data_IF_699420876820
#
_entry.id   IF_699420876820
#
_cell.length_a   1.000
_cell.length_b   1.000
_cell.length_c   1.000
_cell.angle_alpha   90.00
_cell.angle_beta   90.00
_cell.angle_gamma   90.00
#
_symmetry.space_group_name_H-M   'P 1'
#
loop_
_entity.id
_entity.type
_entity.pdbx_description
1 polymer ?
#
# COMPACT_ATOMS: atom_id res chain seq x y z
N UNK A 1 22.10 -1.73 -2.56
CA UNK A 1 21.66 -1.90 -1.20
C UNK A 1 20.30 -2.75 -0.18
N UNK A 2 20.54 -4.08 0.06
CA UNK A 2 19.59 -4.83 0.58
C UNK A 2 18.37 -4.00 1.74
N UNK A 3 17.68 -3.70 1.55
CA UNK A 3 16.38 -3.22 2.54
C UNK A 3 16.53 -4.39 3.87
N UNK A 4 16.74 -3.73 5.08
CA UNK A 4 16.58 -3.89 5.83
C UNK A 4 15.46 -4.83 7.01
N UNK A 5 15.59 -6.10 7.91
CA UNK A 5 13.79 -6.30 8.72
C UNK A 5 12.88 -5.11 9.17
N UNK A 6 13.81 -4.44 9.68
CA UNK A 6 13.10 -3.01 10.05
C UNK A 6 11.93 -2.26 8.70
N UNK A 7 12.73 -2.01 7.76
CA UNK A 7 11.91 -1.77 6.37
C UNK A 7 10.50 -2.30 5.95
N UNK A 8 11.05 -3.76 5.81
CA UNK A 8 9.82 -4.31 5.76
C UNK A 8 8.90 -4.42 6.95
N UNK A 9 8.95 -4.10 8.00
CA UNK A 9 7.81 -4.05 9.06
C UNK A 9 7.51 -2.61 9.01
N UNK A 10 8.14 -1.52 8.87
CA UNK A 10 7.83 -0.08 8.36
C UNK A 10 6.85 -0.48 7.22
N UNK A 11 6.78 -1.06 5.98
CA UNK A 11 6.01 -1.36 4.97
C UNK A 11 4.78 -2.39 5.16
N UNK A 12 4.73 -3.13 5.85
CA UNK A 12 3.77 -3.70 6.09
C UNK A 12 2.88 -2.85 7.51
N UNK A 13 3.40 -2.08 8.43
CA UNK A 13 2.68 -1.33 9.30
C UNK A 13 2.32 0.32 8.60
N UNK A 14 2.74 1.02 7.40
CA UNK A 14 2.47 1.68 6.80
C UNK A 14 0.99 0.43 5.87
N UNK A 15 0.80 -0.14 5.67
CA UNK A 15 -0.33 -0.68 4.33
C UNK A 15 -1.33 -0.93 5.45
N UNK A 16 -1.34 -1.33 6.93
CA UNK A 16 -2.11 -1.37 7.71
C UNK A 16 -2.97 -0.27 7.83
N UNK A 17 -2.10 1.24 7.95
CA UNK A 17 -2.62 2.45 8.44
C UNK A 17 -3.27 3.08 6.72
N UNK A 18 -2.75 2.87 5.87
CA UNK A 18 -4.14 2.84 4.64
C UNK A 18 -4.57 2.25 4.17
N UNK A 19 -4.51 0.98 4.98
CA UNK A 19 -6.25 -0.24 4.31
C UNK A 19 -6.95 0.56 5.53
N UNK A 20 -6.91 1.33 6.77
CA UNK A 20 -7.68 1.59 7.98
C UNK A 20 -8.20 2.88 7.03
N UNK A 21 -7.65 4.07 6.84
CA UNK A 21 -7.66 5.06 5.85
C UNK A 21 -8.71 5.09 4.95
N UNK A 22 -8.44 4.05 4.24
CA UNK A 22 -9.20 3.87 2.99
C UNK A 22 -10.36 3.45 3.17
N UNK A 23 -10.79 2.41 4.11
CA UNK A 23 -11.96 2.05 4.76
C UNK A 23 -12.90 3.28 4.98
N UNK A 24 -12.03 3.61 6.26
CA UNK A 24 -12.77 5.16 6.99
C UNK A 24 -12.83 6.28 5.98
N UNK A 25 -12.10 6.47 4.65
CA UNK A 25 -12.97 7.56 3.86
C UNK A 25 -13.72 7.02 2.92
N UNK A 26 -13.97 5.18 2.26
CA UNK A 26 -14.88 4.65 2.02
C UNK A 26 -16.24 4.76 3.01
N UNK A 27 -15.95 4.84 4.32
CA UNK A 27 -17.35 4.67 4.82
C UNK A 27 -18.11 6.31 4.82
N UNK A 28 -16.91 7.38 5.07
CA UNK A 28 -17.52 8.96 4.86
C UNK A 28 -17.95 9.32 3.48
N UNK A 29 -17.59 8.63 2.37
CA UNK A 29 -18.15 8.99 1.15
C UNK A 29 -19.26 8.12 0.96
N UNK A 30 -19.73 7.28 1.37
CA UNK A 30 -20.60 6.90 1.02
C UNK A 30 -21.71 7.43 2.20
N UNK A 31 -21.62 7.42 3.26
CA UNK A 31 -22.48 8.19 4.47
C UNK A 31 -23.14 9.48 3.85
N UNK A 32 -22.07 10.68 3.57
CA UNK A 32 -22.01 11.68 2.52
C UNK A 32 -23.18 11.45 1.58
N UNK A 33 -22.93 10.82 0.96
CA UNK A 33 -23.48 10.34 -0.46
C UNK A 33 -24.84 10.53 -0.09
N UNK A 34 -25.59 9.44 1.05
CA UNK A 34 -26.75 9.31 1.47
C UNK A 34 -27.39 10.41 1.95
N UNK A 35 -26.81 11.55 2.73
CA UNK A 35 -27.00 12.73 3.31
C UNK A 35 -27.69 13.21 2.31
N UNK A 36 -26.88 13.61 0.62
CA UNK A 36 -27.03 14.10 -0.36
C UNK A 36 -27.95 13.93 -0.51
N UNK A 37 -28.39 12.80 -0.74
CA UNK A 37 -29.78 12.00 -1.53
C UNK A 37 -31.14 12.23 -0.68
N UNK A 38 -31.01 12.01 0.30
CA UNK A 38 -31.75 12.17 1.55
C UNK A 38 -31.98 14.19 1.60
N UNK A 39 -31.22 14.78 1.03
CA UNK A 39 -31.51 16.42 0.89
C UNK A 39 -31.99 16.67 0.14
N UNK A 40 -31.75 16.02 -1.41
CA UNK A 40 -32.40 16.67 -2.73
C UNK A 40 -34.01 15.66 -2.39
N UNK A 41 -34.00 14.91 -1.80
CA UNK A 41 -35.82 14.22 -1.67
C UNK A 41 -36.31 15.61 -1.24
N UNK A 42 -36.23 16.07 -0.11
CA UNK A 42 -36.75 17.25 0.22
C UNK A 42 -36.64 18.97 0.26
N UNK A 43 -35.38 19.27 -0.52
CA UNK A 43 -35.01 20.53 -0.12
C UNK A 43 -35.16 20.83 -1.91
N UNK A 44 -36.03 21.61 -2.45
CA UNK A 44 -35.73 22.11 -3.77
C UNK A 44 -35.63 23.45 -4.28
N UNK A 45 -35.14 24.46 -4.37
CA UNK A 45 -35.16 25.78 -5.57
C UNK A 45 -33.84 25.99 -5.93
N UNK A 46 -33.47 26.73 -6.16
CA UNK A 46 -32.37 27.58 -6.89
C UNK A 46 -31.36 27.14 -5.89
N UNK A 47 -31.53 27.34 -4.43
CA UNK A 47 -30.51 26.93 -3.60
C UNK A 47 -29.75 25.62 -3.36
N UNK A 48 -30.94 24.53 -3.53
CA UNK A 48 -30.90 23.35 -3.28
C UNK A 48 -30.35 23.09 -4.83
N UNK A 49 -30.30 23.64 -5.35
CA UNK A 49 -29.54 23.03 -6.75
C UNK A 49 -28.30 23.24 -6.46
N UNK A 50 -27.71 24.02 -6.42
CA UNK A 50 -25.96 24.96 -6.36
C UNK A 50 -25.67 24.30 -5.17
N UNK A 51 -26.21 23.99 -3.94
CA UNK A 51 -25.67 22.83 -3.02
C UNK A 51 -25.44 21.33 -3.30
N UNK A 52 -26.43 20.99 -3.85
CA UNK A 52 -26.11 19.33 -4.62
C UNK A 52 -25.00 19.43 -5.67
N UNK A 53 -24.87 20.17 -6.90
CA UNK A 53 -23.87 20.67 -7.88
C UNK A 53 -22.59 20.60 -7.19
N UNK A 54 -22.87 21.54 -5.78
CA UNK A 54 -20.79 21.39 -5.07
C UNK A 54 -20.69 20.39 -4.65
N UNK A 55 -21.58 19.46 -3.79
CA UNK A 55 -21.60 18.34 -3.23
C UNK A 55 -21.17 17.14 -4.17
N UNK A 56 -21.85 17.48 -5.25
CA UNK A 56 -21.84 16.40 -6.49
C UNK A 56 -19.99 16.22 -6.84
N UNK A 57 -19.44 17.60 -7.16
CA UNK A 57 -17.95 17.97 -7.33
C UNK A 57 -17.13 17.95 -6.16
N UNK A 58 -17.45 18.00 -4.61
CA UNK A 58 -17.03 17.34 -3.50
C UNK A 58 -16.71 15.91 -3.48
N UNK A 59 -18.12 14.83 -3.91
CA UNK A 59 -17.96 13.68 -3.98
C UNK A 59 -17.00 13.15 -4.87
N UNK A 60 -16.82 13.85 -5.70
CA UNK A 60 -15.67 13.54 -7.11
C UNK A 60 -14.54 13.45 -6.86
N UNK A 61 -14.65 14.65 -5.77
CA UNK A 61 -12.83 14.92 -5.54
C UNK A 61 -12.27 14.00 -4.53
N UNK A 62 -13.84 13.68 -3.82
CA UNK A 62 -12.90 12.47 -2.42
C UNK A 62 -13.29 11.53 -2.88
N UNK A 63 -13.16 11.09 -4.24
CA UNK A 63 -13.34 9.42 -5.09
C UNK A 63 -12.06 9.75 -5.67
N UNK A 64 -11.14 10.87 -5.60
CA UNK A 64 -9.93 11.27 -6.13
C UNK A 64 -8.89 10.51 -5.27
N UNK A 65 -9.24 11.03 -3.83
CA UNK A 65 -8.45 10.70 -2.46
C UNK A 65 -8.54 8.74 -2.29
N UNK A 66 -9.62 8.43 -2.86
CA UNK A 66 -10.01 7.39 -2.14
C UNK A 66 -8.82 6.07 -3.55
N UNK A 67 -8.91 6.70 -4.62
CA UNK A 67 -8.49 6.21 -5.58
C UNK A 67 -6.56 6.33 -5.38
N UNK A 68 -6.21 7.32 -4.87
CA UNK A 68 -4.62 7.96 -4.56
C UNK A 68 -4.47 7.12 -3.22
N UNK A 69 -5.51 6.68 -2.12
CA UNK A 69 -5.40 5.73 -1.35
C UNK A 69 -4.92 3.99 -1.80
N UNK A 70 -5.81 3.34 -2.38
CA UNK A 70 -6.10 2.35 -3.25
C UNK A 70 -4.47 2.19 -4.24
N UNK A 71 -4.26 3.26 -5.00
CA UNK A 71 -2.75 2.99 -5.69
C UNK A 71 -1.86 3.12 -4.64
N UNK A 72 -1.71 3.57 -3.24
CA UNK A 72 -0.62 3.17 -2.61
C UNK A 72 -0.39 1.95 -1.92
N UNK A 73 -1.78 1.62 -1.52
CA UNK A 73 -1.64 -0.10 -1.37
C UNK A 73 -1.38 -0.97 -2.24
N UNK A 74 -1.41 -0.95 -3.60
CA UNK A 74 -1.14 -1.57 -4.69
C UNK A 74 0.45 -1.14 -4.41
N UNK A 75 1.18 -0.26 -4.49
CA UNK A 75 2.75 0.06 -4.46
C UNK A 75 3.27 -0.72 -3.52
N UNK A 76 2.58 -0.01 -2.57
CA UNK A 76 3.15 -0.71 -0.84
C UNK A 76 3.12 -2.26 -0.82
N UNK A 77 1.97 -3.10 -1.19
CA UNK A 77 2.21 -4.41 -1.93
C UNK A 77 3.33 -4.99 -2.69
N UNK A 78 3.20 -4.48 -3.57
CA UNK A 78 3.91 -5.00 -4.62
C UNK A 78 5.72 -4.83 -4.16
N UNK A 79 6.07 -3.99 -4.04
CA UNK A 79 7.24 -3.47 -2.99
C UNK A 79 7.62 -4.17 -2.28
N UNK A 80 6.28 -4.80 -1.16
CA UNK A 80 6.62 -6.00 -0.04
C UNK A 80 6.81 -7.45 -0.57
N UNK A 81 6.57 -7.39 -1.27
CA UNK A 81 6.50 -8.75 -2.04
C UNK A 81 7.77 -8.82 -2.65
N UNK A 82 8.19 -8.14 -3.66
CA UNK A 82 9.35 -8.48 -4.53
C UNK A 82 10.63 -8.27 -3.54
N UNK A 83 10.27 -7.68 -2.43
CA UNK A 83 11.59 -7.05 -0.88
C UNK A 83 11.61 -8.51 -0.32
N UNK A 84 9.87 -9.18 -0.03
CA UNK A 84 10.09 -10.11 1.09
C UNK A 84 11.12 -11.56 -0.04
N UNK A 85 10.86 -11.80 -1.03
CA UNK A 85 11.09 -12.71 -1.74
C UNK A 85 12.66 -12.78 -2.38
N UNK A 86 13.11 -11.03 -2.49
CA UNK A 86 14.73 -11.06 -2.87
C UNK A 86 15.54 -11.48 -1.64
N UNK A 87 14.81 -11.01 -0.50
CA UNK A 87 15.78 -10.81 0.69
C UNK A 87 15.93 -12.51 1.13
N UNK A 88 14.85 -13.25 1.35
CA UNK A 88 14.87 -14.37 1.20
C UNK A 88 16.21 -15.57 0.32
N UNK A 89 15.86 -15.60 -0.94
CA UNK A 89 16.76 -15.69 -1.66
C UNK A 89 18.57 -15.32 -1.57
N UNK A 90 18.70 -13.93 -1.22
CA UNK A 90 19.99 -13.44 -0.44
C UNK A 90 20.38 -13.99 0.34
N UNK A 91 19.49 -13.76 1.71
CA UNK A 91 19.89 -14.97 3.25
C UNK A 91 20.29 -16.65 2.42
N UNK A 92 19.62 -16.97 1.45
CA UNK A 92 19.40 -18.45 0.99
C UNK A 92 21.22 -18.56 0.27
N UNK A 93 21.49 -18.28 -0.56
CA UNK A 93 22.65 -17.52 -0.76
C UNK A 93 23.67 -16.95 -0.07
N UNK A 94 23.80 -16.50 0.93
CA UNK A 94 24.55 -15.98 1.57
C UNK A 94 25.37 -17.28 2.65
N UNK A 95 23.94 -17.66 3.42
CA UNK A 95 24.32 -19.38 4.17
C UNK A 95 24.76 -20.09 3.15
N UNK A 96 24.37 -20.28 1.70
CA UNK A 96 25.07 -21.50 0.87
C UNK A 96 26.82 -21.01 0.92
N UNK A 97 26.75 -19.96 0.97
CA UNK A 97 28.17 -19.73 0.40
C UNK A 97 29.20 -19.51 1.70
N UNK A 98 28.23 -19.13 2.75
CA UNK A 98 28.95 -19.30 4.33
C UNK A 98 28.78 -20.90 4.44
N UNK A 99 28.60 -22.11 4.01
CA UNK A 99 28.34 -23.08 4.33
C UNK A 99 29.47 -23.81 3.85
N UNK A 100 29.61 -23.33 2.13
CA UNK A 100 30.77 -23.53 1.46
C UNK A 100 31.92 -22.99 1.92
N UNK A 101 32.23 -21.89 2.25
CA UNK A 101 33.03 -21.81 3.20
C UNK A 101 33.70 -22.48 3.95
N UNK A 102 32.89 -23.13 5.07
CA UNK A 102 33.06 -23.19 6.33
C UNK A 102 33.33 -24.76 6.28
N UNK A 103 32.86 -25.54 5.23
CA UNK A 103 33.04 -26.66 4.95
C UNK A 103 34.69 -27.14 4.68
N UNK A 104 35.22 -26.21 4.18
CA UNK A 104 36.27 -26.41 3.22
C UNK A 104 36.79 -26.55 2.23
N UNK A 105 35.84 -26.52 1.52
CA UNK A 105 35.61 -26.87 -0.18
C UNK A 105 35.63 -25.70 -0.94
N UNK A 106 35.87 -24.33 -0.14
CA UNK A 106 36.60 -23.61 -1.48
C UNK A 106 38.18 -23.65 -1.66
N UNK A 107 38.33 -24.35 -2.16
CA UNK A 107 39.80 -24.81 -3.03
C UNK A 107 39.88 -23.11 -3.63
N UNK A 108 40.40 -22.72 -4.13
CA UNK A 108 40.91 -21.72 -4.45
C UNK A 108 40.99 -22.62 -6.43
N UNK A 109 40.24 -21.68 -7.23
CA UNK A 109 40.52 -22.01 -8.77
C UNK A 109 41.86 -22.49 -9.15
N UNK A 110 42.95 -23.21 -8.55
CA UNK A 110 44.59 -22.95 -9.43
C UNK A 110 45.37 -23.67 -8.19
N UNK A 111 44.73 -23.71 -6.61
CA UNK A 111 45.70 -24.10 -5.91
C UNK A 111 45.31 -25.78 -5.25
N UNK A 112 46.55 -26.71 -5.74
CA UNK A 112 46.46 -27.97 -5.13
C UNK A 112 47.07 -27.78 -3.35
N UNK A 113 46.92 -28.29 -2.66
CA UNK A 113 46.55 -28.77 -1.24
C UNK A 113 48.06 -28.81 -0.34
#
# INVERSE_FOLDING_TARGET
MALTSVELQGMTAAQQTFQTALDEATSSYAQMDGQIEGLQSNWTGEAATIYHNAMQEWLSDFDKVNQALRTMLEKLAQNTNVYANTHENTQQQAQQVAQQMGSGSIGLPGFPS
#
